data_IF_045856841266
#
_entry.id   IF_045856841266
#
_cell.length_a   1.000
_cell.length_b   1.000
_cell.length_c   1.000
_cell.angle_alpha   90.00
_cell.angle_beta   90.00
_cell.angle_gamma   90.00
#
_symmetry.space_group_name_H-M   'P 1'
#
loop_
_entity.id
_entity.type
_entity.pdbx_description
1 polymer ?
#
# COMPACT_ATOMS: atom_id res chain seq x y z
N UNK A 1 -0.72 9.18 -23.15
CA UNK A 1 -0.84 9.22 -21.95
C UNK A 1 -0.69 7.96 -21.35
N UNK A 2 0.40 7.49 -20.51
CA UNK A 2 0.84 6.13 -20.11
C UNK A 2 -0.28 5.85 -18.19
N UNK A 3 -1.33 5.25 -18.65
CA UNK A 3 -2.66 4.66 -17.85
C UNK A 3 -1.30 4.13 -16.40
N UNK A 4 -1.20 4.81 -15.49
CA UNK A 4 -0.40 4.24 -14.53
C UNK A 4 -1.43 2.92 -13.86
N UNK A 5 -1.13 1.82 -13.89
CA UNK A 5 -2.12 0.64 -13.28
C UNK A 5 -2.22 1.23 -11.72
N UNK A 6 -3.14 1.73 -11.40
CA UNK A 6 -3.67 1.56 -9.99
C UNK A 6 -4.54 0.44 -9.54
N UNK A 7 -3.66 -0.29 -8.97
CA UNK A 7 -4.09 -1.85 -8.64
C UNK A 7 -4.47 -1.47 -7.24
N UNK A 8 -6.37 -1.42 -6.95
CA UNK A 8 -6.33 -1.09 -5.43
C UNK A 8 -6.92 -2.92 -4.66
N UNK A 9 -6.19 -3.05 -3.63
CA UNK A 9 -6.17 -4.21 -2.62
C UNK A 9 -7.09 -3.54 -1.85
N UNK A 10 -8.57 -4.35 -1.27
CA UNK A 10 -8.70 -4.17 -0.32
C UNK A 10 -8.66 -5.23 0.69
N UNK A 11 -8.34 -4.16 2.30
CA UNK A 11 -7.86 -5.05 3.18
C UNK A 11 -8.81 -5.25 4.51
N UNK A 12 -9.77 -5.77 4.41
CA UNK A 12 -10.71 -5.71 5.55
C UNK A 12 -10.50 -6.65 6.92
N UNK A 13 -9.53 -7.96 6.26
CA UNK A 13 -8.77 -8.68 7.42
C UNK A 13 -7.58 -8.83 7.05
N UNK A 14 -6.77 -7.68 7.78
CA UNK A 14 -5.07 -7.23 7.38
C UNK A 14 -4.18 -8.76 8.06
N UNK A 15 -3.64 -9.71 7.44
CA UNK A 15 -2.36 -10.50 7.66
C UNK A 15 -1.94 -9.44 7.30
N UNK A 16 -0.71 -8.14 7.93
CA UNK A 16 0.72 -7.47 7.53
C UNK A 16 1.41 -8.08 6.83
N UNK A 17 2.23 -9.62 7.42
CA UNK A 17 3.06 -10.55 6.45
C UNK A 17 2.35 -10.78 5.06
N UNK A 18 1.15 -11.26 4.94
CA UNK A 18 0.40 -11.51 3.77
C UNK A 18 0.59 -10.14 2.70
N UNK A 19 0.19 -9.27 3.29
CA UNK A 19 0.06 -8.18 2.61
C UNK A 19 1.28 -7.40 1.87
N UNK A 20 2.24 -7.90 3.02
CA UNK A 20 3.10 -7.20 2.74
C UNK A 20 4.19 -7.90 1.39
N UNK A 21 3.83 -9.16 1.31
CA UNK A 21 4.59 -10.35 0.42
C UNK A 21 3.48 -9.86 -0.90
N UNK A 22 2.27 -9.87 -1.03
CA UNK A 22 1.26 -9.51 -2.57
C UNK A 22 1.84 -8.20 -2.28
N UNK A 23 1.94 -7.27 -2.12
CA UNK A 23 2.31 -6.04 -2.48
C UNK A 23 4.07 -5.92 -2.91
N UNK A 24 4.94 -6.72 -2.49
CA UNK A 24 6.26 -7.03 -2.88
C UNK A 24 6.56 -7.57 -4.35
N UNK A 25 5.37 -8.89 -4.56
CA UNK A 25 5.04 -9.53 -5.58
C UNK A 25 4.50 -8.77 -6.87
N UNK A 26 3.18 -7.88 -6.37
CA UNK A 26 2.38 -7.19 -7.65
C UNK A 26 2.86 -6.16 -7.90
N UNK A 27 3.90 -5.18 -7.10
CA UNK A 27 3.96 -3.84 -7.38
C UNK A 27 5.28 -3.78 -8.42
N UNK A 28 5.01 -3.81 -9.70
CA UNK A 28 6.02 -3.76 -10.88
C UNK A 28 6.66 -2.01 -10.73
N UNK A 29 7.76 -1.99 -11.47
CA UNK A 29 8.61 -0.50 -11.38
C UNK A 29 7.60 0.60 -12.41
N UNK A 30 7.09 1.86 -11.46
CA UNK A 30 6.13 2.31 -12.04
C UNK A 30 4.69 1.62 -12.03
N UNK A 31 4.61 1.48 -10.92
CA UNK A 31 3.06 0.93 -10.60
C UNK A 31 2.80 1.29 -9.46
N UNK A 32 1.26 2.23 -9.44
CA UNK A 32 0.98 2.28 -8.14
C UNK A 32 -0.24 1.59 -7.76
N UNK A 33 0.08 0.70 -6.01
CA UNK A 33 -0.92 0.49 -5.46
C UNK A 33 -1.76 0.86 -4.20
N UNK A 34 -2.55 0.90 -3.77
CA UNK A 34 -3.39 1.43 -2.91
C UNK A 34 -4.31 0.48 -2.49
N UNK A 35 -3.77 0.16 -1.20
CA UNK A 35 -4.14 -0.50 0.00
C UNK A 35 -5.53 0.13 0.61
N UNK A 36 -6.57 -0.33 0.90
CA UNK A 36 -7.63 -0.08 1.52
C UNK A 36 -8.18 -0.64 2.75
N UNK A 37 -7.88 -0.10 3.55
CA UNK A 37 -8.11 -0.69 4.94
C UNK A 37 -9.11 -0.34 6.02
N UNK A 38 -9.97 -1.05 5.40
CA UNK A 38 -11.69 -1.00 5.76
C UNK A 38 -11.95 -1.22 7.39
N UNK A 39 -11.23 -1.98 7.91
CA UNK A 39 -11.10 -2.55 9.49
C UNK A 39 -9.99 -1.60 10.53
N UNK A 40 -9.88 -1.09 10.66
CA UNK A 40 -8.86 -0.14 11.27
C UNK A 40 -8.67 -0.86 12.70
N UNK A 41 -8.25 -1.91 13.06
CA UNK A 41 -8.01 -2.78 14.37
C UNK A 41 -6.36 -2.35 14.44
N UNK A 42 -6.01 -1.01 15.54
CA UNK A 42 -4.99 -1.06 16.04
C UNK A 42 -3.69 -1.34 15.35
N UNK A 43 -3.44 0.00 14.78
CA UNK A 43 -1.50 0.35 14.64
C UNK A 43 -1.24 -0.33 13.30
N UNK A 44 -1.98 -0.84 12.67
CA UNK A 44 -1.95 -1.73 11.64
C UNK A 44 -1.53 -0.96 10.15
N UNK A 45 -2.46 -0.26 9.86
CA UNK A 45 -2.02 1.26 9.08
C UNK A 45 -0.19 1.47 9.08
N UNK A 46 -0.02 1.53 10.35
CA UNK A 46 1.55 2.56 10.88
C UNK A 46 2.68 1.31 10.54
N UNK A 47 2.24 0.42 11.25
CA UNK A 47 3.44 -0.99 10.56
C UNK A 47 3.38 -0.78 8.84
N UNK A 48 2.26 -0.86 8.61
CA UNK A 48 2.42 -1.33 7.34
C UNK A 48 3.55 -0.17 6.28
N UNK A 49 2.95 1.21 6.72
CA UNK A 49 3.69 2.49 6.87
C UNK A 49 5.34 2.22 6.63
N UNK A 50 5.34 2.14 7.69
CA UNK A 50 6.60 2.28 8.74
C UNK A 50 7.56 1.22 8.04
N UNK A 51 7.46 -0.26 7.94
CA UNK A 51 7.77 -1.28 6.92
C UNK A 51 7.94 -0.77 5.35
N UNK A 52 6.93 -0.45 4.66
CA UNK A 52 6.88 -0.42 3.35
C UNK A 52 8.11 1.02 3.06
N UNK A 53 7.54 1.91 3.83
CA UNK A 53 9.15 3.34 3.72
C UNK A 53 10.34 2.42 4.16
N UNK A 54 10.62 2.04 5.36
CA UNK A 54 11.88 1.23 5.34
C UNK A 54 12.58 0.47 4.46
N UNK A 55 11.66 0.03 3.34
CA UNK A 55 11.88 -1.30 2.38
C UNK A 55 12.09 -0.09 1.25
N UNK A 56 12.29 1.09 1.52
CA UNK A 56 12.62 2.23 0.36
C UNK A 56 11.15 2.75 -0.56
N UNK A 57 9.81 2.01 -0.59
CA UNK A 57 8.84 2.18 -1.31
C UNK A 57 8.37 3.74 -1.02
N UNK A 58 7.79 4.67 -2.18
CA UNK A 58 7.15 5.64 -1.63
C UNK A 58 6.20 5.67 -1.06
N UNK A 59 5.85 5.89 -0.07
CA UNK A 59 4.39 5.66 0.95
C UNK A 59 3.92 7.00 1.04
N UNK A 60 2.56 7.01 0.40
CA UNK A 60 1.23 8.09 1.51
C UNK A 60 0.03 7.50 1.89
N UNK A 61 0.15 8.00 2.76
CA UNK A 61 -1.53 7.88 3.66
C UNK A 61 -2.59 8.92 3.31
N UNK A 62 -3.71 7.96 3.18
CA UNK A 62 -4.59 8.93 2.83
C UNK A 62 -5.85 8.87 2.92
N UNK A 63 -7.16 9.61 3.39
CA UNK A 63 -8.97 9.15 4.07
C UNK A 63 -9.48 9.62 2.78
N UNK A 64 -10.49 8.24 2.68
CA UNK A 64 -11.28 8.79 1.56
C UNK A 64 -12.56 7.85 1.27
N UNK A 65 -13.74 8.09 1.46
CA UNK A 65 -14.92 7.92 1.68
C UNK A 65 -15.38 7.16 3.37
N UNK A 66 -14.64 7.89 4.02
CA UNK A 66 -14.63 7.30 5.32
C UNK A 66 -13.53 5.75 6.01
N UNK A 67 -12.67 5.68 4.80
CA UNK A 67 -11.57 4.59 4.98
C UNK A 67 -10.40 5.05 4.66
N UNK A 68 -9.29 4.82 5.43
CA UNK A 68 -7.96 4.79 5.72
C UNK A 68 -7.09 4.07 4.45
N UNK A 69 -6.69 4.97 3.72
CA UNK A 69 -5.62 4.46 2.42
C UNK A 69 -4.17 4.30 2.52
N UNK A 70 -3.59 3.62 2.23
CA UNK A 70 -1.92 3.61 1.99
C UNK A 70 -1.65 3.36 0.35
N UNK A 71 -1.38 4.93 -0.01
CA UNK A 71 -0.72 4.83 -1.56
C UNK A 71 0.50 4.29 -1.68
N UNK A 72 0.87 3.31 -1.99
CA UNK A 72 2.86 2.92 -2.38
C UNK A 72 3.15 2.96 -3.94
N UNK A 73 3.80 3.69 -3.86
CA UNK A 73 4.42 4.00 -5.56
C UNK A 73 5.68 2.48 -5.44
N UNK A 74 6.04 2.09 -6.19
CA UNK A 74 7.55 1.69 -6.22
C UNK A 74 8.56 2.92 -6.52
N UNK A 75 9.40 2.89 -5.46
CA UNK A 75 10.47 4.16 -5.84
C UNK A 75 11.14 3.37 -7.02
N UNK A 76 11.46 4.32 -7.48
CA UNK A 76 11.94 4.10 -9.26
C UNK A 76 13.68 3.83 -8.30
N UNK A 77 14.16 2.44 -8.31
CA UNK A 77 15.17 2.47 -7.60
C UNK A 77 16.39 2.44 -8.44
N UNK A 78 16.74 3.51 -8.47
CA UNK A 78 18.28 4.19 -9.77
C UNK A 78 19.41 3.60 -8.79
#
# INVERSE_FOLDING_TARGET
MSEHEEKIINAENLNIDATLEDISKNLGRGETLILDVGNNYFNQTDRIYDTLVTRGYDVKKSFKNGRNQIIIRSGDQR
#
